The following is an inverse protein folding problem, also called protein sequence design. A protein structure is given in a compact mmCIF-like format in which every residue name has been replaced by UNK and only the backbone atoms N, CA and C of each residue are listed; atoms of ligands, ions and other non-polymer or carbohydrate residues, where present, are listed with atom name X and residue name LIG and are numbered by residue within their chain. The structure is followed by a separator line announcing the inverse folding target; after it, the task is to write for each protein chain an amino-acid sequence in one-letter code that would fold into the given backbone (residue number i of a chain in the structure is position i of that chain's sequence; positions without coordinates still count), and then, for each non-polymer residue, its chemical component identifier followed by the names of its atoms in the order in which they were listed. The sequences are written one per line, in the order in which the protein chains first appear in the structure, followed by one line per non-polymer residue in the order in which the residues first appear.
data_IF_954384565001
#
_entry.id   IF_954384565001
#
_cell.length_a   1.000
_cell.length_b   1.000
_cell.length_c   1.000
_cell.angle_alpha   90.00
_cell.angle_beta   90.00
_cell.angle_gamma   90.00
#
_symmetry.space_group_name_H-M   'P 1'
#
loop_
_entity.id
_entity.type
_entity.pdbx_description
1 polymer ?
#
# COMPACT_ATOMS: atom_id res chain seq x y z
N UNK A 1 10.78 74.92 -45.62
CA UNK A 1 9.63 75.00 -46.82
C UNK A 1 9.17 73.47 -46.27
N UNK A 2 7.95 73.21 -45.65
CA UNK A 2 7.02 72.27 -45.50
C UNK A 2 7.29 71.01 -46.58
N UNK A 3 7.08 69.93 -46.23
CA UNK A 3 6.40 68.47 -46.75
C UNK A 3 5.69 68.20 -45.28
N UNK A 4 4.52 68.11 -44.58
CA UNK A 4 3.27 67.15 -43.74
C UNK A 4 3.89 65.69 -44.94
N UNK A 5 3.72 64.54 -44.31
CA UNK A 5 3.60 63.92 -45.11
C UNK A 5 2.56 62.85 -43.96
N UNK A 6 1.01 62.74 -44.26
CA UNK A 6 0.37 62.12 -43.97
C UNK A 6 0.17 61.08 -44.34
N UNK A 7 0.25 59.99 -43.56
CA UNK A 7 0.20 58.56 -43.55
C UNK A 7 -1.17 58.10 -42.72
N UNK A 8 -2.44 57.90 -42.91
CA UNK A 8 -3.08 57.50 -42.70
C UNK A 8 -3.25 56.03 -41.81
N UNK A 9 -3.94 55.66 -40.74
CA UNK A 9 -4.14 54.78 -39.96
C UNK A 9 -5.60 54.00 -41.22
N UNK A 10 -4.89 52.97 -41.45
CA UNK A 10 -6.23 52.06 -42.34
C UNK A 10 -5.83 50.69 -42.30
N UNK A 11 -6.70 50.01 -40.98
CA UNK A 11 -7.02 48.29 -41.57
C UNK A 11 -6.51 47.83 -40.08
N UNK A 12 -7.56 47.45 -39.37
CA UNK A 12 -7.68 46.47 -37.88
C UNK A 12 -8.06 45.40 -38.85
N UNK A 13 -6.77 44.88 -38.95
CA UNK A 13 -7.61 43.34 -39.33
C UNK A 13 -8.02 42.50 -38.40
N UNK A 14 -9.16 41.73 -37.95
CA UNK A 14 -9.40 41.15 -37.28
C UNK A 14 -8.49 39.84 -36.98
N UNK A 15 -7.85 39.98 -36.00
CA UNK A 15 -6.89 38.50 -35.75
C UNK A 15 -8.15 37.61 -35.37
N UNK A 16 -8.41 36.88 -36.14
CA UNK A 16 -9.01 35.69 -35.51
C UNK A 16 -8.04 34.57 -35.71
N UNK A 17 -7.68 34.95 -34.03
CA UNK A 17 -6.79 33.49 -33.35
C UNK A 17 -7.73 32.32 -33.68
N UNK A 18 -7.19 30.92 -34.06
CA UNK A 18 -8.26 30.29 -34.68
C UNK A 18 -8.39 29.39 -33.20
N UNK A 19 -9.75 29.09 -33.08
CA UNK A 19 -10.29 28.86 -31.87
C UNK A 19 -9.46 27.59 -31.25
N UNK A 20 -8.47 26.66 -32.54
CA UNK A 20 -8.04 25.48 -33.00
C UNK A 20 -6.59 25.69 -31.46
N UNK A 21 -5.98 26.80 -31.85
CA UNK A 21 -4.68 27.20 -30.92
C UNK A 21 -4.87 27.14 -29.83
N UNK A 22 -5.99 27.87 -29.14
CA UNK A 22 -6.22 28.32 -27.59
C UNK A 22 -7.14 27.03 -27.13
N UNK A 23 -7.95 25.95 -27.64
CA UNK A 23 -8.44 24.71 -27.35
C UNK A 23 -7.05 23.80 -27.28
N UNK A 24 -6.28 23.82 -27.75
CA UNK A 24 -4.93 22.90 -28.55
C UNK A 24 -3.85 23.13 -26.85
N UNK A 25 -3.98 24.86 -26.42
CA UNK A 25 -3.40 25.33 -25.50
C UNK A 25 -4.18 24.80 -23.89
N UNK A 26 -5.27 24.64 -23.78
CA UNK A 26 -5.92 24.50 -22.79
C UNK A 26 -5.85 22.83 -22.62
N UNK A 27 -5.83 22.17 -23.30
CA UNK A 27 -5.48 20.81 -23.42
C UNK A 27 -4.09 20.25 -23.01
N UNK A 28 -3.06 20.91 -23.16
CA UNK A 28 -1.69 20.54 -22.94
C UNK A 28 -1.27 21.02 -21.31
N UNK A 29 -2.44 21.52 -20.37
CA UNK A 29 -2.29 21.65 -19.57
C UNK A 29 -2.44 21.10 -18.30
N UNK A 30 -3.61 20.17 -18.87
CA UNK A 30 -4.51 18.68 -17.94
C UNK A 30 -3.41 17.57 -17.51
N UNK A 31 -2.28 17.71 -18.51
CA UNK A 31 -1.39 16.31 -18.12
C UNK A 31 -0.25 17.43 -17.53
N UNK A 32 0.26 18.15 -16.84
CA UNK A 32 0.74 19.18 -15.87
C UNK A 32 0.34 18.70 -14.70
N UNK A 33 -0.98 19.03 -14.80
CA UNK A 33 -1.44 19.40 -13.22
C UNK A 33 -1.25 18.44 -12.46
N UNK A 34 -1.79 16.87 -13.55
CA UNK A 34 -1.97 15.67 -12.70
C UNK A 34 -0.56 15.10 -11.92
N UNK A 35 0.39 15.50 -12.51
CA UNK A 35 2.04 15.18 -12.21
C UNK A 35 2.33 16.28 -10.40
N UNK A 36 2.04 17.36 -11.14
CA UNK A 36 2.04 18.47 -9.98
C UNK A 36 1.31 18.11 -8.16
N UNK A 37 0.51 17.78 -8.30
CA UNK A 37 -0.39 17.36 -7.23
C UNK A 37 -0.06 16.24 -6.69
N UNK A 38 0.80 14.88 -7.69
CA UNK A 38 1.46 13.98 -6.63
C UNK A 38 2.40 14.38 -5.72
N UNK A 39 3.23 14.93 -6.85
CA UNK A 39 3.99 16.03 -6.14
C UNK A 39 4.02 16.44 -4.56
N UNK A 40 3.09 17.29 -4.75
CA UNK A 40 2.98 18.19 -3.65
C UNK A 40 2.43 17.22 -2.29
N UNK A 41 1.68 16.19 -2.42
CA UNK A 41 1.43 15.19 -1.55
C UNK A 41 2.42 14.14 -1.22
N UNK A 42 3.40 14.09 -2.13
CA UNK A 42 4.60 13.65 -1.35
C UNK A 42 5.77 14.43 -0.62
N UNK A 43 5.57 15.29 -0.82
CA UNK A 43 6.02 16.75 0.06
C UNK A 43 5.97 16.85 1.26
N UNK A 44 4.27 16.59 0.97
CA UNK A 44 4.00 16.86 2.80
C UNK A 44 4.26 15.51 3.17
N UNK A 45 4.22 14.31 2.78
CA UNK A 45 4.61 13.27 3.97
C UNK A 45 5.95 13.25 3.95
N UNK A 46 7.04 13.52 3.12
CA UNK A 46 8.18 13.47 3.40
C UNK A 46 8.83 14.51 4.54
N UNK A 47 7.75 15.45 4.54
CA UNK A 47 7.53 16.54 5.88
C UNK A 47 7.34 16.15 7.09
N UNK A 48 6.59 14.56 6.65
CA UNK A 48 5.48 14.40 8.35
C UNK A 48 4.08 15.20 8.50
N UNK A 49 3.80 15.99 7.64
CA UNK A 49 2.82 16.34 7.43
C UNK A 49 1.45 15.80 6.42
N UNK A 50 0.76 15.12 7.28
CA UNK A 50 0.04 13.67 6.70
C UNK A 50 -1.30 14.34 6.85
N UNK A 51 -1.70 15.64 7.50
CA UNK A 51 -2.97 16.32 7.44
C UNK A 51 -2.80 17.24 6.34
N UNK A 52 -2.07 17.64 5.77
CA UNK A 52 -1.98 18.51 4.64
C UNK A 52 -2.00 17.75 3.70
N UNK A 53 -1.87 16.54 3.47
CA UNK A 53 -1.69 16.04 2.50
C UNK A 53 -3.33 15.35 2.44
N UNK A 54 -4.09 14.79 3.52
CA UNK A 54 -5.07 14.92 3.49
C UNK A 54 -6.17 15.58 2.94
N UNK A 55 -5.77 16.93 3.75
CA UNK A 55 -6.82 18.19 2.66
C UNK A 55 -6.41 18.42 1.49
N UNK A 56 -5.29 18.06 0.84
CA UNK A 56 -4.73 18.44 -0.69
C UNK A 56 -5.75 17.12 -1.48
N UNK A 57 -5.94 16.18 -1.14
CA UNK A 57 -6.46 15.14 -1.75
C UNK A 57 -8.43 15.37 -1.65
N UNK A 58 -8.55 15.69 -0.25
CA UNK A 58 -10.36 16.09 0.08
C UNK A 58 -10.44 17.24 -1.05
N UNK A 59 -9.89 18.31 -1.12
CA UNK A 59 -9.74 19.82 -1.93
C UNK A 59 -10.15 19.10 -3.78
N UNK A 60 -9.45 18.40 -3.87
CA UNK A 60 -9.35 17.76 -5.01
C UNK A 60 -10.96 17.23 -5.88
N UNK A 61 -11.36 17.25 -7.11
CA UNK A 61 -12.59 16.13 -7.27
C UNK A 61 -11.69 14.99 -8.08
N UNK A 62 -12.61 14.37 -7.04
CA UNK A 62 -12.05 13.03 -7.62
C UNK A 62 -12.39 11.73 -8.85
N UNK A 63 -11.94 11.99 -9.73
CA UNK A 63 -12.97 10.96 -10.72
C UNK A 63 -13.03 9.87 -10.53
N UNK A 64 -14.52 9.39 -11.14
CA UNK A 64 -15.11 8.01 -10.64
C UNK A 64 -13.96 6.79 -11.18
N UNK A 65 -13.75 6.90 -12.00
CA UNK A 65 -12.41 5.78 -11.95
C UNK A 65 -11.51 5.75 -11.04
N UNK A 66 -11.20 6.72 -10.45
CA UNK A 66 -9.79 6.70 -9.51
C UNK A 66 -10.43 6.71 -8.11
N UNK A 67 -11.59 6.45 -7.69
CA UNK A 67 -12.27 6.62 -6.49
C UNK A 67 -11.94 5.77 -5.46
N UNK A 68 -11.61 4.32 -6.00
CA UNK A 68 -11.12 3.29 -4.95
C UNK A 68 -9.56 3.87 -4.61
N UNK A 69 -8.46 4.04 -5.39
CA UNK A 69 -7.14 4.63 -4.87
C UNK A 69 -7.83 5.46 -4.01
N UNK A 70 -8.32 6.87 -4.12
CA UNK A 70 -8.86 7.97 -2.81
C UNK A 70 -8.81 7.31 -1.96
N UNK A 71 -9.91 6.14 -2.10
CA UNK A 71 -10.34 5.41 -0.70
C UNK A 71 -8.93 5.27 0.10
N UNK A 72 -8.35 4.34 -0.88
CA UNK A 72 -7.26 3.88 0.09
C UNK A 72 -6.10 5.03 0.23
N UNK A 73 -6.00 5.72 -0.34
CA UNK A 73 -4.59 7.13 -0.10
C UNK A 73 -5.27 7.41 1.37
N UNK A 74 -6.65 8.13 1.26
CA UNK A 74 -7.47 8.69 1.98
C UNK A 74 -7.58 7.84 3.42
N UNK A 75 -7.49 6.33 3.80
CA UNK A 75 -7.58 5.47 4.96
C UNK A 75 -5.78 5.67 5.43
N UNK A 76 -4.86 5.23 4.47
CA UNK A 76 -3.61 5.28 4.98
C UNK A 76 -3.50 7.45 5.35
N UNK A 77 -3.55 8.35 5.16
CA UNK A 77 -3.70 9.23 5.65
C UNK A 77 -4.51 9.53 6.59
N UNK A 78 -5.96 8.86 6.81
CA UNK A 78 -6.26 9.01 8.36
C UNK A 78 -5.35 8.35 9.27
N UNK A 79 -4.89 6.73 8.80
CA UNK A 79 -3.84 6.48 9.48
C UNK A 79 -2.79 6.88 10.53
N UNK A 80 -2.38 7.86 9.80
CA UNK A 80 -0.86 8.39 10.04
C UNK A 80 -0.99 9.32 10.67
N UNK A 81 -2.29 10.02 10.67
CA UNK A 81 -2.87 11.06 12.04
C UNK A 81 -3.61 10.48 13.25
N UNK A 82 -3.42 8.93 13.17
CA UNK A 82 -3.86 8.18 14.32
C UNK A 82 -5.54 8.31 14.54
N UNK A 83 -6.22 8.34 13.36
CA UNK A 83 -7.40 8.56 12.77
C UNK A 83 -8.09 6.83 12.54
N UNK A 84 -7.55 6.28 13.07
CA UNK A 84 -7.82 4.55 13.04
C UNK A 84 -8.92 4.00 13.20
N UNK A 85 -10.34 4.55 13.63
CA UNK A 85 -11.42 4.64 13.14
C UNK A 85 -12.06 4.76 11.78
N UNK A 86 -11.37 5.96 11.54
CA UNK A 86 -11.91 6.43 10.14
C UNK A 86 -11.30 6.45 9.04
N UNK A 87 -10.14 5.37 9.04
CA UNK A 87 -9.22 4.72 8.48
C UNK A 87 -9.48 3.32 8.27
N UNK A 88 -10.24 2.95 9.20
CA UNK A 88 -10.81 1.43 8.91
C UNK A 88 -12.51 1.84 8.33
N UNK A 89 -12.85 3.10 8.82
CA UNK A 89 -14.26 3.13 7.60
C UNK A 89 -13.79 3.36 6.38
N UNK A 90 -12.90 4.25 6.07
CA UNK A 90 -12.31 4.52 4.66
C UNK A 90 -11.87 3.20 4.23
N UNK A 91 -11.12 2.48 4.26
CA UNK A 91 -10.84 1.02 4.14
C UNK A 91 -11.99 0.06 3.95
N UNK A 92 -13.34 0.40 4.54
CA UNK A 92 -14.97 -0.66 4.37
C UNK A 92 -15.02 -0.06 2.99
N UNK A 93 -14.90 1.31 2.90
CA UNK A 93 -16.01 1.97 1.71
C UNK A 93 -14.82 1.17 0.77
N UNK A 94 -13.12 1.26 0.34
CA UNK A 94 -12.35 1.10 -0.53
C UNK A 94 -12.89 -0.54 -0.98
N UNK A 95 -13.28 -1.62 0.18
CA UNK A 95 -13.26 -2.81 -0.23
C UNK A 95 -14.86 -3.22 -1.08
N UNK A 96 -15.78 -2.26 -0.33
CA UNK A 96 -17.24 -2.59 -1.12
C UNK A 96 -16.90 -2.01 -2.12
N UNK A 97 -16.17 -0.99 -2.88
CA UNK A 97 -15.88 -0.82 -4.15
C UNK A 97 -15.01 -1.69 -4.92
N UNK A 98 -14.18 -1.86 -4.47
CA UNK A 98 -13.13 -3.52 -5.04
C UNK A 98 -14.09 -4.59 -5.67
N UNK A 99 -14.83 -5.13 -4.66
CA UNK A 99 -15.39 -6.45 -5.35
C UNK A 99 -16.55 -5.25 -6.31
N UNK A 100 -17.12 -4.59 -6.11
CA UNK A 100 -18.07 -4.22 -7.27
C UNK A 100 -17.25 -3.74 -8.58
N UNK A 101 -15.81 -3.35 -8.44
CA UNK A 101 -15.14 -3.30 -9.75
C UNK A 101 -15.05 -4.46 -10.32
N UNK A 102 -13.90 -5.55 -9.87
CA UNK A 102 -14.01 -6.85 -9.42
C UNK A 102 -14.74 -7.52 -10.58
N UNK A 103 -16.39 -7.49 -9.51
CA UNK A 103 -17.49 -8.34 -10.26
C UNK A 103 -17.31 -7.59 -12.17
N UNK A 104 -17.24 -6.40 -12.45
CA UNK A 104 -17.56 -5.86 -13.73
C UNK A 104 -16.61 -6.19 -14.34
N UNK A 105 -15.13 -6.48 -13.82
CA UNK A 105 -13.89 -6.60 -15.02
C UNK A 105 -14.25 -8.22 -15.17
N UNK A 106 -14.73 -9.10 -13.72
CA UNK A 106 -14.74 -10.58 -14.50
C UNK A 106 -15.49 -10.81 -15.94
N UNK A 107 -16.68 -9.55 -15.85
CA UNK A 107 -17.97 -9.89 -16.73
C UNK A 107 -17.27 -9.21 -17.89
N UNK A 108 -16.39 -8.00 -18.11
CA UNK A 108 -15.95 -7.67 -19.55
C UNK A 108 -15.38 -8.86 -19.89
N UNK A 109 -14.55 -9.40 -19.16
CA UNK A 109 -13.34 -10.14 -19.70
C UNK A 109 -13.86 -11.62 -20.19
N UNK A 110 -15.45 -11.97 -19.72
CA UNK A 110 -16.08 -13.18 -20.19
C UNK A 110 -16.80 -12.09 -21.65
N UNK A 111 -17.01 -11.14 -21.84
CA UNK A 111 -17.62 -9.99 -22.71
C UNK A 111 -16.61 -10.12 -24.01
N UNK A 112 -15.37 -10.23 -24.23
CA UNK A 112 -14.35 -10.40 -24.73
C UNK A 112 -14.23 -8.97 -26.07
N UNK A 113 -14.44 -7.84 -25.69
CA UNK A 113 -15.03 -7.05 -26.59
C UNK A 113 -14.75 -5.39 -26.10
N UNK A 114 -13.76 -5.33 -24.51
CA UNK A 114 -13.24 -4.21 -24.62
C UNK A 114 -11.59 -3.84 -24.91
N UNK A 115 -11.35 -2.33 -26.08
CA UNK A 115 -10.07 -2.72 -26.33
C UNK A 115 -9.27 -1.27 -25.46
N UNK A 116 -10.18 -0.50 -24.68
CA UNK A 116 -9.56 0.56 -24.03
C UNK A 116 -9.30 0.55 -22.48
N UNK A 117 -8.00 0.08 -21.90
CA UNK A 117 -7.84 -0.09 -20.49
C UNK A 117 -7.39 1.35 -19.98
N UNK A 118 -7.53 2.23 -20.69
CA UNK A 118 -7.13 3.82 -19.88
C UNK A 118 -8.83 4.06 -19.60
N UNK A 119 -9.92 3.66 -19.70
CA UNK A 119 -10.89 4.03 -19.46
C UNK A 119 -11.62 3.16 -18.16
N UNK A 120 -11.06 1.84 -17.69
CA UNK A 120 -11.21 1.62 -16.61
C UNK A 120 -11.12 2.19 -15.36
N UNK A 121 -11.51 1.73 -14.15
CA UNK A 121 -11.75 2.07 -13.20
C UNK A 121 -10.55 1.44 -12.12
N UNK A 122 -9.63 2.18 -11.48
CA UNK A 122 -8.61 1.45 -10.65
C UNK A 122 -9.09 0.30 -9.60
N UNK A 123 -8.46 -0.87 -10.50
CA UNK A 123 -8.89 -1.83 -9.34
C UNK A 123 -7.22 -2.54 -9.01
N UNK A 124 -7.46 -2.38 -7.48
CA UNK A 124 -5.90 -2.51 -6.72
C UNK A 124 -5.63 -4.00 -6.94
N UNK A 125 -4.45 -4.35 -7.34
CA UNK A 125 -3.88 -5.45 -8.08
C UNK A 125 -4.18 -6.10 -6.24
N UNK A 126 -3.91 -7.63 -6.47
CA UNK A 126 -4.05 -8.26 -5.40
C UNK A 126 -3.21 -7.89 -3.73
N UNK A 127 -1.99 -8.07 -3.84
CA UNK A 127 -0.53 -7.69 -3.08
C UNK A 127 -1.64 -6.25 -2.41
N UNK A 128 -2.53 -5.36 -2.68
CA UNK A 128 -2.54 -4.15 -2.59
C UNK A 128 -3.90 -4.67 -1.32
N UNK A 129 -4.83 -5.49 -2.52
CA UNK A 129 -6.31 -5.93 -1.11
C UNK A 129 -5.95 -6.57 -0.04
N UNK A 130 -4.67 -7.49 -0.36
CA UNK A 130 -4.09 -7.85 0.73
C UNK A 130 -3.45 -6.87 1.95
N UNK A 131 -2.88 -5.52 1.67
CA UNK A 131 -2.40 -4.93 2.23
C UNK A 131 -3.62 -3.70 2.98
N UNK A 132 -4.85 -3.50 2.60
CA UNK A 132 -6.16 -3.37 3.08
C UNK A 132 -6.30 -4.10 4.03
N UNK A 133 -6.24 -5.44 4.54
CA UNK A 133 -6.71 -6.11 5.69
C UNK A 133 -5.51 -6.23 6.13
N UNK A 134 -4.48 -6.09 6.67
CA UNK A 134 -3.36 -5.77 6.89
C UNK A 134 -2.92 -4.55 7.47
N UNK A 135 -3.60 -3.19 7.18
CA UNK A 135 -3.33 -1.94 7.81
C UNK A 135 -4.30 -1.88 8.95
N UNK A 136 -5.71 -2.42 8.26
CA UNK A 136 -7.52 -2.14 9.03
C UNK A 136 -7.15 -3.37 10.24
N UNK A 137 -6.59 -4.32 10.35
CA UNK A 137 -5.67 -5.44 11.51
C UNK A 137 -4.84 -4.85 12.17
N UNK A 138 -4.25 -4.01 11.64
CA UNK A 138 -3.02 -3.23 12.48
C UNK A 138 -3.58 -2.05 13.09
N UNK A 139 -4.84 -0.75 12.39
CA UNK A 139 -5.41 -0.59 13.02
C UNK A 139 -6.56 -0.86 14.42
N UNK A 140 -7.07 -1.54 13.84
CA UNK A 140 -8.20 -2.30 15.09
C UNK A 140 -7.20 -2.64 16.26
N UNK A 141 -5.97 -3.71 16.04
CA UNK A 141 -4.86 -3.80 17.12
C UNK A 141 -4.44 -2.75 17.53
N UNK A 142 -4.43 -1.48 17.10
CA UNK A 142 -4.16 -0.28 17.80
C UNK A 142 -5.14 0.53 19.21
N UNK A 143 -6.55 -0.19 18.42
CA UNK A 143 -8.30 0.95 19.00
C UNK A 143 -8.29 -0.82 20.21
N UNK A 144 -7.17 -1.61 20.15
CA UNK A 144 -7.71 -2.76 21.11
C UNK A 144 -8.96 -3.80 21.08
N UNK A 145 -9.19 -3.73 19.66
CA UNK A 145 -10.59 -4.10 18.56
C UNK A 145 -9.72 -5.51 17.87
N UNK A 146 -9.81 -6.41 19.11
CA UNK A 146 -8.84 -7.62 18.48
C UNK A 146 -10.09 -8.89 17.72
N UNK A 147 -10.48 -8.80 18.67
CA UNK A 147 -12.10 -9.55 17.33
C UNK A 147 -12.62 -8.91 16.13
N UNK A 148 -12.10 -7.67 15.61
CA UNK A 148 -11.75 -6.73 14.68
C UNK A 148 -10.95 -7.33 14.25
N UNK A 149 -9.87 -7.16 14.71
CA UNK A 149 -8.61 -7.29 13.72
C UNK A 149 -8.45 -8.89 13.46
N UNK A 150 -9.05 -9.45 14.31
CA UNK A 150 -9.38 -11.18 13.56
C UNK A 150 -10.30 -11.70 12.54
N UNK A 151 -11.41 -10.30 12.57
CA UNK A 151 -12.36 -10.65 10.84
C UNK A 151 -10.83 -10.35 9.82
N UNK A 152 -10.55 -9.12 9.77
CA UNK A 152 -9.24 -8.55 8.85
C UNK A 152 -8.62 -9.94 8.13
N UNK A 153 -8.16 -10.25 9.58
CA UNK A 153 -6.65 -11.46 9.09
C UNK A 153 -7.04 -12.87 8.68
N UNK A 154 -9.11 -13.19 9.10
CA UNK A 154 -9.12 -14.14 8.44
C UNK A 154 -9.64 -13.99 6.78
N UNK A 155 -9.79 -12.72 6.56
CA UNK A 155 -10.35 -12.26 5.24
C UNK A 155 -9.24 -11.93 4.29
N UNK A 156 -7.95 -11.59 4.37
CA UNK A 156 -6.94 -11.92 4.39
C UNK A 156 -6.51 -13.03 3.79
N UNK A 157 -6.04 -14.24 4.87
CA UNK A 157 -5.84 -15.52 5.11
C UNK A 157 -7.10 -16.40 3.42
N UNK A 158 -8.10 -15.98 3.68
CA UNK A 158 -8.70 -16.40 2.26
C UNK A 158 -8.17 -15.88 1.50
N UNK A 159 -8.17 -14.21 1.01
CA UNK A 159 -7.62 -14.09 -0.14
C UNK A 159 -6.44 -14.40 -0.95
N UNK A 160 -5.07 -14.66 0.56
CA UNK A 160 -4.11 -15.59 0.43
C UNK A 160 -4.08 -17.35 -0.37
N UNK A 161 -5.51 -17.41 -0.23
CA UNK A 161 -5.20 -18.82 -0.79
C UNK A 161 -5.86 -19.00 -2.14
N UNK A 162 -6.51 -17.66 -2.59
CA UNK A 162 -7.41 -17.36 -4.13
C UNK A 162 -6.51 -16.68 -5.16
N UNK A 163 -4.72 -16.36 -4.34
CA UNK A 163 -4.25 -16.20 -5.08
C UNK A 163 -2.62 -16.55 -4.75
N UNK A 164 -2.19 -17.48 -5.31
CA UNK A 164 -1.32 -18.42 -5.11
C UNK A 164 0.69 -17.45 -5.53
N UNK A 165 0.01 -16.08 -6.37
CA UNK A 165 1.63 -15.49 -6.52
C UNK A 165 1.37 -14.38 -5.63
N UNK A 166 0.82 -13.75 -4.64
CA UNK A 166 0.57 -13.51 -3.63
C UNK A 166 1.28 -13.55 -2.58
N UNK A 167 3.05 -13.63 -2.39
CA UNK A 167 4.07 -13.68 -1.22
C UNK A 167 3.98 -12.41 -0.61
N UNK A 168 3.38 -12.71 0.71
CA UNK A 168 3.47 -11.38 1.80
C UNK A 168 3.44 -12.31 3.04
N UNK A 169 4.90 -12.66 3.38
CA UNK A 169 5.47 -13.24 4.52
C UNK A 169 5.18 -12.66 6.08
N UNK A 170 5.07 -11.35 5.52
CA UNK A 170 4.73 -10.26 7.46
C UNK A 170 3.26 -10.57 7.29
N UNK A 171 2.64 -10.73 6.43
CA UNK A 171 1.02 -10.29 6.34
C UNK A 171 0.66 -11.79 7.32
N UNK A 172 1.34 -13.04 6.42
CA UNK A 172 1.03 -13.99 7.52
C UNK A 172 1.92 -14.27 9.02
N UNK A 173 2.85 -13.59 9.28
CA UNK A 173 2.98 -13.34 10.59
C UNK A 173 2.16 -12.33 11.65
N UNK A 174 1.85 -11.33 10.87
CA UNK A 174 0.85 -10.68 11.35
C UNK A 174 -0.74 -11.00 11.68
N UNK A 175 -0.88 -11.94 10.66
CA UNK A 175 -2.35 -13.32 11.47
C UNK A 175 -1.72 -14.14 12.90
N UNK A 176 -0.83 -14.63 12.68
CA UNK A 176 -0.35 -15.08 14.14
C UNK A 176 -0.50 -14.19 15.39
N UNK A 177 0.37 -12.93 15.08
CA UNK A 177 -0.33 -12.46 16.08
C UNK A 177 -1.36 -11.87 16.96
N UNK A 178 -1.93 -11.59 15.72
CA UNK A 178 -3.40 -10.94 15.90
C UNK A 178 -4.47 -12.67 16.54
N UNK A 179 -3.98 -13.99 15.73
CA UNK A 179 -4.53 -14.81 17.10
C UNK A 179 -4.13 -14.85 18.22
N UNK A 180 -2.42 -14.62 18.82
CA UNK A 180 -2.28 -14.83 20.01
C UNK A 180 -3.08 -12.92 21.05
N UNK A 181 -2.89 -12.30 20.45
CA UNK A 181 -4.19 -11.48 21.58
C UNK A 181 -5.26 -12.15 20.98
N UNK A 182 -5.78 -12.55 20.07
CA UNK A 182 -7.48 -13.28 20.76
C UNK A 182 -7.19 -14.58 21.84
N UNK A 183 -6.46 -15.07 21.92
CA UNK A 183 -5.93 -15.82 22.93
C UNK A 183 -6.21 -17.02 22.06
N UNK A 184 -5.95 -17.50 21.16
CA UNK A 184 -5.85 -18.83 19.61
C UNK A 184 -4.60 -19.35 19.78
N UNK A 185 -3.33 -20.03 20.56
CA UNK A 185 -2.09 -20.31 20.36
C UNK A 185 -2.01 -21.45 19.57
N UNK A 186 -3.01 -22.55 19.10
CA UNK A 186 -2.81 -23.02 17.77
C UNK A 186 -3.25 -22.52 16.67
N UNK A 187 -4.10 -21.93 16.73
CA UNK A 187 -4.48 -20.86 15.19
C UNK A 187 -2.62 -20.23 14.93
N UNK A 188 -2.09 -19.11 16.15
CA UNK A 188 -1.13 -18.74 15.71
C UNK A 188 0.01 -19.40 15.38
N UNK A 189 -0.04 -20.48 15.88
CA UNK A 189 1.08 -21.60 15.48
C UNK A 189 1.45 -21.73 13.90
N UNK A 190 -0.35 -22.29 13.58
CA UNK A 190 -0.01 -22.45 12.27
C UNK A 190 0.03 -21.51 11.23
N UNK A 191 -0.51 -20.14 11.53
CA UNK A 191 -0.10 -19.05 11.18
C UNK A 191 1.31 -18.40 10.86
N UNK A 192 2.05 -18.95 11.82
CA UNK A 192 3.43 -18.68 12.05
C UNK A 192 4.38 -19.64 11.26
N UNK A 193 3.75 -20.92 10.96
CA UNK A 193 4.58 -21.82 10.30
C UNK A 193 4.27 -21.37 8.82
N UNK A 194 3.18 -20.79 8.20
CA UNK A 194 2.92 -20.19 6.79
C UNK A 194 3.75 -19.17 6.54
N UNK A 195 4.07 -18.49 7.38
CA UNK A 195 4.86 -17.11 7.67
C UNK A 195 6.00 -17.79 7.11
N UNK A 196 6.38 -18.06 8.28
CA UNK A 196 8.22 -19.04 7.94
C UNK A 196 8.53 -19.81 6.38
N UNK A 197 7.48 -20.34 6.04
CA UNK A 197 7.08 -20.88 4.89
C UNK A 197 7.37 -20.07 3.71
N UNK A 198 6.50 -19.10 3.80
CA UNK A 198 6.27 -17.84 2.79
C UNK A 198 8.09 -17.09 3.24
N UNK A 199 8.54 -16.98 4.29
CA UNK A 199 10.06 -16.88 4.60
C UNK A 199 11.37 -17.33 3.38
N UNK A 200 10.62 -18.31 3.61
CA UNK A 200 11.70 -19.39 2.95
C UNK A 200 11.51 -19.53 1.30
N UNK A 201 10.53 -19.37 1.16
CA UNK A 201 10.14 -19.48 -0.49
C UNK A 201 10.28 -18.57 -1.09
N UNK A 202 10.71 -17.53 -0.37
CA UNK A 202 11.04 -16.05 -0.95
C UNK A 202 12.76 -15.76 -0.82
N UNK A 203 13.14 -17.07 -0.71
CA UNK A 203 14.91 -16.92 0.20
C UNK A 203 15.24 -15.74 0.80
N UNK A 204 14.12 -15.03 1.59
CA UNK A 204 13.99 -13.81 2.44
C UNK A 204 14.89 -13.91 3.74
N UNK A 205 15.52 -13.52 4.39
CA UNK A 205 15.98 -13.42 5.86
C UNK A 205 14.22 -13.59 6.88
N UNK A 206 14.62 -14.78 7.18
CA UNK A 206 13.60 -15.00 8.76
C UNK A 206 13.60 -14.01 9.81
N UNK A 207 12.74 -13.20 9.74
CA UNK A 207 13.05 -12.08 11.13
C UNK A 207 12.86 -13.04 12.45
N UNK A 208 13.94 -12.41 13.28
CA UNK A 208 13.92 -12.66 14.85
C UNK A 208 13.06 -12.87 15.75
N UNK A 209 11.98 -12.10 15.85
CA UNK A 209 10.64 -11.89 16.11
C UNK A 209 9.74 -13.25 15.82
N UNK A 210 9.82 -13.57 14.45
CA UNK A 210 9.24 -14.77 13.99
C UNK A 210 10.46 -16.37 14.65
N UNK A 211 11.42 -15.93 14.64
CA UNK A 211 12.19 -17.40 15.12
C UNK A 211 11.84 -17.52 16.63
N UNK A 212 11.77 -16.38 17.72
CA UNK A 212 10.93 -16.90 18.83
C UNK A 212 9.84 -17.01 19.05
N UNK A 213 9.14 -16.10 18.37
CA UNK A 213 7.74 -16.18 18.31
C UNK A 213 7.28 -18.35 18.04
N UNK A 214 7.80 -18.97 17.15
CA UNK A 214 7.78 -20.12 16.61
C UNK A 214 8.37 -21.37 17.77
N UNK A 215 9.37 -20.93 18.51
CA UNK A 215 10.29 -21.68 19.75
C UNK A 215 9.61 -21.32 20.42
N UNK A 216 8.93 -19.69 20.92
CA UNK A 216 7.51 -19.81 22.53
C UNK A 216 6.70 -20.74 22.22
N UNK A 217 6.09 -20.42 20.91
CA UNK A 217 4.47 -21.55 20.94
C UNK A 217 4.98 -22.69 20.89
N UNK A 218 5.89 -23.06 20.16
CA UNK A 218 6.19 -25.14 19.82
C UNK A 218 6.42 -25.50 20.98
N UNK A 219 7.54 -24.77 22.73
CA UNK A 219 7.19 -25.42 23.71
C UNK A 219 5.92 -24.70 24.63
N UNK A 220 5.11 -24.00 24.42
CA UNK A 220 4.34 -23.98 24.74
C UNK A 220 3.13 -24.65 24.43
N UNK A 221 3.41 -25.32 23.62
CA UNK A 221 1.92 -26.42 22.85
C UNK A 221 2.86 -27.76 22.85
N UNK A 222 3.72 -27.70 23.70
CA UNK A 222 4.42 -29.68 23.55
C UNK A 222 5.45 -30.06 23.02
N UNK A 223 5.14 -29.27 21.24
CA UNK A 223 5.91 -29.64 20.24
C UNK A 223 7.29 -29.80 20.60
N UNK A 224 7.78 -30.55 21.16
CA UNK A 224 9.07 -31.04 21.05
C UNK A 224 9.72 -31.37 19.84
N UNK A 225 9.77 -31.86 19.09
CA UNK A 225 10.21 -32.74 18.19
C UNK A 225 10.84 -31.18 17.22
N UNK A 226 9.60 -30.71 17.11
CA UNK A 226 9.34 -28.73 16.00
C UNK A 226 10.52 -28.18 16.99
N UNK A 227 9.88 -27.73 17.89
CA UNK A 227 11.08 -27.17 19.05
C UNK A 227 12.30 -26.80 18.70
N UNK A 228 12.93 -28.88 18.87
CA UNK A 228 14.19 -28.99 18.69
C UNK A 228 14.82 -28.83 17.36
N UNK A 229 13.99 -29.05 15.95
CA UNK A 229 13.93 -28.52 14.76
C UNK A 229 14.83 -26.77 14.90
N UNK A 230 13.47 -26.36 15.20
CA UNK A 230 13.67 -24.86 15.01
C UNK A 230 14.87 -24.11 15.93
N UNK A 231 15.22 -24.78 17.02
CA UNK A 231 16.26 -24.55 17.91
C UNK A 231 17.47 -24.50 17.09
N UNK A 232 17.87 -26.14 16.60
CA UNK A 232 18.72 -26.19 15.69
C UNK A 232 18.44 -25.26 14.58
N UNK A 233 18.06 -25.29 13.89
CA UNK A 233 17.77 -24.43 12.68
C UNK A 233 17.72 -22.89 12.91
N UNK A 234 18.10 -22.35 13.98
CA UNK A 234 17.69 -20.72 14.46
C UNK A 234 19.22 -20.70 14.77
N UNK A 235 19.71 -21.59 15.57
CA UNK A 235 21.32 -21.37 16.38
C UNK A 235 20.92 -20.74 17.48
N UNK A 236 19.78 -20.72 17.67
CA UNK A 236 19.03 -20.14 19.39
C UNK A 236 19.25 -21.22 20.54
N UNK A 237 20.81 -21.09 20.68
CA UNK A 237 20.83 -22.54 21.84
C UNK A 237 20.76 -22.37 23.08
N UNK A 238 20.00 -20.80 23.42
CA UNK A 238 19.66 -20.91 24.57
C UNK A 238 18.13 -19.54 25.09
N UNK A 239 17.57 -20.95 24.85
CA UNK A 239 16.05 -20.70 25.02
C UNK A 239 16.04 -20.54 26.10
N UNK A 240 15.04 -19.30 26.60
CA UNK A 240 14.45 -19.69 28.19
C UNK A 240 13.16 -20.39 28.54
N UNK A 241 13.18 -21.07 29.61
CA UNK A 241 12.61 -21.71 30.44
C UNK A 241 11.15 -21.02 29.90
N UNK A 242 9.98 -21.37 29.41
CA UNK A 242 8.91 -21.50 29.22
C UNK A 242 8.13 -20.66 30.80
N UNK A 243 8.44 -20.88 31.52
CA UNK A 243 8.09 -19.95 32.81
C UNK A 243 8.58 -18.92 32.89
N UNK A 244 9.80 -18.85 32.56
CA UNK A 244 10.30 -17.51 32.51
C UNK A 244 9.52 -16.18 31.51
N UNK A 245 9.55 -16.96 30.20
CA UNK A 245 8.80 -16.60 28.88
C UNK A 245 7.35 -15.67 29.75
N UNK A 246 6.86 -16.78 30.17
CA UNK A 246 5.46 -16.75 30.81
C UNK A 246 5.17 -15.05 31.57
N UNK A 247 6.38 -14.84 32.79
CA UNK A 247 6.21 -13.81 33.15
C UNK A 247 6.89 -12.57 32.19
N UNK A 248 7.53 -12.49 31.32
CA UNK A 248 7.49 -11.27 30.74
C UNK A 248 5.98 -10.20 29.93
N UNK A 249 6.45 -8.99 29.97
CA UNK A 249 5.30 -8.15 28.82
C UNK A 249 5.77 -8.25 27.56
N UNK A 250 5.05 -8.44 27.29
CA UNK A 250 5.02 -7.91 25.24
C UNK A 250 4.54 -6.34 24.88
N UNK A 251 5.71 -6.24 24.50
CA UNK A 251 5.83 -4.88 23.53
C UNK A 251 5.82 -5.27 21.93
N UNK A 252 4.75 -4.29 21.52
CA UNK A 252 5.01 -4.50 19.90
C UNK A 252 4.77 -3.43 19.08
N UNK A 253 5.78 -2.86 18.39
CA UNK A 253 6.06 -1.87 17.85
C UNK A 253 5.46 -1.78 16.53
N UNK A 254 4.81 -1.21 15.38
CA UNK A 254 4.75 -1.14 13.94
C UNK A 254 5.35 0.20 13.47
N UNK A 255 6.66 -0.56 13.12
CA UNK A 255 7.13 1.04 12.36
C UNK A 255 7.17 0.95 10.71
N UNK A 256 6.43 2.26 10.17
CA UNK A 256 6.25 2.35 8.84
C UNK A 256 7.26 2.84 7.95
N UNK A 257 7.61 2.34 7.44
CA UNK A 257 9.23 3.75 6.96
C UNK A 257 9.39 3.49 5.30
N UNK A 258 9.34 5.20 5.10
CA UNK A 258 9.58 5.45 3.65
C UNK A 258 8.24 5.65 3.18
N UNK A 259 8.52 6.21 1.46
CA UNK A 259 7.21 5.68 0.75
C UNK A 259 7.77 5.13 -0.20
N UNK A 260 6.35 4.59 -0.76
CA UNK A 260 6.36 3.51 -2.00
C UNK A 260 7.43 4.04 -3.40
N UNK A 261 8.41 3.55 -4.13
CA UNK A 261 8.54 3.63 -5.40
C UNK A 261 7.36 4.68 -5.90
N UNK A 262 7.55 5.60 -6.82
CA UNK A 262 7.40 6.08 -8.07
C UNK A 262 7.33 5.34 -9.12
N UNK A 263 5.67 4.46 -9.69
CA UNK A 263 5.48 4.03 -10.96
C UNK A 263 5.55 4.70 -12.14
N UNK A 264 6.45 4.59 -13.29
CA UNK A 264 6.31 5.36 -14.34
C UNK A 264 6.50 4.63 -15.52
N UNK A 265 5.65 4.84 -16.90
CA UNK A 265 5.44 4.78 -17.78
C UNK A 265 7.20 5.01 -18.89
N UNK A 266 7.69 3.75 -19.08
CA UNK A 266 8.55 4.02 -20.65
C UNK A 266 7.90 3.75 -21.84
N UNK A 267 7.46 4.44 -22.88
CA UNK A 267 6.33 4.67 -24.07
C UNK A 267 6.99 4.34 -25.16
N UNK A 268 6.84 3.76 -26.16
CA UNK A 268 7.71 3.48 -27.73
C UNK A 268 6.65 3.28 -28.68
N UNK A 269 6.43 3.91 -29.30
CA UNK A 269 5.46 4.11 -30.54
C UNK A 269 6.21 2.91 -31.48
N UNK A 270 5.63 1.86 -32.06
CA UNK A 270 6.01 0.65 -33.20
C UNK A 270 4.99 0.99 -33.79
N UNK A 271 5.48 1.35 -35.31
CA UNK A 271 4.91 1.05 -36.48
C UNK A 271 4.76 -0.06 -36.53
N UNK A 272 3.01 -0.68 -37.19
CA UNK A 272 3.40 -2.18 -37.36
C UNK A 272 3.86 -2.00 -39.03
N UNK A 273 4.56 -3.03 -39.02
CA UNK A 273 5.17 -3.63 -40.63
C UNK A 273 3.49 -4.10 -41.70
N UNK A 274 2.72 -4.34 -40.76
CA UNK A 274 1.50 -4.90 -41.71
C UNK A 274 0.31 -4.29 -42.29
N UNK A 275 0.13 -3.01 -41.45
CA UNK A 275 -0.93 -1.96 -42.16
C UNK A 275 -0.89 -1.11 -41.47
N UNK A 276 0.57 -0.29 -41.18
CA UNK A 276 1.56 1.10 -40.65
C UNK A 276 0.78 1.67 -39.92
N UNK A 277 -0.10 1.26 -39.18
CA UNK A 277 -0.89 1.41 -37.51
C UNK A 277 0.38 1.96 -36.65
N UNK A 278 0.47 3.46 -35.78
CA UNK A 278 1.07 3.47 -35.05
C UNK A 278 0.41 2.79 -33.67
N UNK A 279 1.05 1.53 -32.64
CA UNK A 279 0.83 1.21 -31.90
C UNK A 279 1.92 1.86 -30.80
N UNK A 280 0.99 1.98 -29.97
CA UNK A 280 1.90 2.78 -28.18
C UNK A 280 1.96 1.51 -27.16
N UNK A 281 3.31 1.15 -27.36
CA UNK A 281 3.70 -0.16 -25.99
C UNK A 281 3.75 0.85 -24.82
N UNK A 282 3.77 0.66 -23.64
CA UNK A 282 3.46 1.09 -22.46
C UNK A 282 4.52 0.30 -21.58
N UNK A 283 5.48 0.09 -21.20
CA UNK A 283 5.97 -0.82 -20.11
C UNK A 283 6.10 -0.51 -18.63
N UNK A 284 6.00 -0.16 -17.63
CA UNK A 284 5.92 0.23 -16.51
C UNK A 284 7.38 -0.30 -15.36
N UNK A 285 7.83 1.21 -15.41
CA UNK A 285 8.93 0.82 -14.57
C UNK A 285 9.00 1.34 -12.71
N UNK A 286 10.34 0.85 -11.92
CA UNK A 286 9.91 1.92 -10.71
C UNK A 286 11.01 2.56 -10.56
N UNK A 287 11.06 3.63 -10.01
CA UNK A 287 12.10 4.75 -9.73
C UNK A 287 12.58 4.11 -8.29
N UNK A 288 13.54 4.08 -7.83
CA UNK A 288 14.48 3.61 -7.14
C UNK A 288 14.82 5.24 -5.68
N UNK A 289 14.31 4.55 -4.78
CA UNK A 289 14.11 5.33 -3.57
C UNK A 289 15.34 4.97 -2.22
N UNK A 290 15.94 6.09 -1.71
CA UNK A 290 16.95 5.19 -0.99
C UNK A 290 15.85 5.25 0.49
N UNK A 291 16.63 4.30 1.03
CA UNK A 291 15.33 3.58 2.56
C UNK A 291 16.10 5.05 3.06
N UNK A 292 15.56 5.85 4.14
CA UNK A 292 15.99 6.76 5.07
C UNK A 292 16.06 6.23 6.66
N UNK A 293 15.80 5.33 7.27
CA UNK A 293 15.87 4.53 8.68
C UNK A 293 16.41 3.51 7.96
N UNK A 294 17.41 2.87 8.98
CA UNK A 294 17.59 1.53 8.51
C UNK A 294 17.97 1.34 9.60
N UNK A 295 17.21 1.55 11.06
CA UNK A 295 17.16 0.78 12.32
C UNK A 295 16.49 1.25 12.92
N UNK A 296 15.89 0.81 13.92
CA UNK A 296 15.30 1.31 15.32
C UNK A 296 15.28 0.24 16.28
N UNK A 297 15.56 1.43 17.40
CA UNK A 297 15.66 0.28 18.85
C UNK A 297 14.38 0.88 19.73
N UNK A 298 14.00 -0.25 20.36
CA UNK A 298 13.31 -0.23 21.37
C UNK A 298 13.95 -0.09 22.83
N UNK A 299 13.71 0.93 23.41
CA UNK A 299 14.95 0.65 24.68
C UNK A 299 13.57 1.02 26.03
N UNK A 300 14.14 0.29 26.98
CA UNK A 300 13.37 0.38 28.05
C UNK A 300 14.16 1.16 29.74
N UNK A 301 13.97 2.28 30.04
CA UNK A 301 14.72 2.58 31.15
C UNK A 301 14.17 2.06 32.47
N UNK A 302 14.95 1.49 33.62
CA UNK A 302 13.96 0.70 34.75
C UNK A 302 14.12 2.05 35.82
N UNK A 303 12.88 2.69 35.72
CA UNK A 303 12.40 3.51 36.57
C UNK A 303 12.47 2.56 38.31
N UNK A 304 13.84 3.06 39.24
CA UNK A 304 13.73 2.84 40.18
C UNK A 304 12.78 3.66 41.01
N UNK A 305 11.60 2.74 41.28
CA UNK A 305 10.80 3.37 42.13
C UNK A 305 11.74 3.52 43.49
N UNK A 306 11.97 5.29 43.78
CA UNK A 306 12.55 5.52 45.14
C UNK A 306 11.27 5.48 46.51
N UNK A 307 11.91 3.68 46.93
CA UNK A 307 10.99 3.60 47.98
C UNK A 307 11.21 4.57 49.42
#
# INVERSE_FOLDING_TARGET
MNRKCLLTLRGMEKCRLPVVVVVVALLQSACVSVSIQRDEIERYLLWQQPEKALTAIENHKVESRNRSQYLLDKAMLLRMQGRFEASNAAFENAKALIEKLDAISLAEQAAALSINDSLRSYLPPPFERVLIHCFSAINYLQLQQYDEARVEILQMDELLKQEDEIRLPFGRYLSGLVFEFNQEPDNAMIAYRKAYQAYQSDNSVIPLMLQEDLLRLSDYLGLSEEHKKFAETFALQDWPRQQQVSQQARAIAFVFNGLIPRKHSLEINVQSPADGQLHRISTPFYEHRAVRVYNAELSSEAISASS
#
